data_IF_570596794315
#
_entry.id   IF_570596794315
#
_cell.length_a   1.000
_cell.length_b   1.000
_cell.length_c   1.000
_cell.angle_alpha   90.00
_cell.angle_beta   90.00
_cell.angle_gamma   90.00
#
_symmetry.space_group_name_H-M   'P 1'
#
loop_
_entity.id
_entity.type
_entity.pdbx_description
1 polymer ?
#
# COMPACT_ATOMS: atom_id res chain seq x y z
N UNK A 1 21.73 10.52 6.14
CA UNK A 1 21.98 11.54 5.11
C UNK A 1 21.83 10.74 3.92
N UNK A 2 20.39 11.39 3.04
CA UNK A 2 19.88 10.63 2.05
C UNK A 2 19.52 11.40 0.88
N UNK A 3 19.82 12.67 1.20
CA UNK A 3 19.58 13.85 0.23
C UNK A 3 19.99 13.88 -0.97
N UNK A 4 21.82 13.58 -0.89
CA UNK A 4 22.42 13.68 -2.70
C UNK A 4 21.19 12.39 -3.28
N UNK A 5 20.81 11.12 -2.96
CA UNK A 5 20.78 10.15 -3.72
C UNK A 5 18.81 10.33 -3.91
N UNK A 6 18.23 11.49 -3.45
CA UNK A 6 16.74 11.85 -4.06
C UNK A 6 16.87 12.65 -4.99
N UNK A 7 16.10 11.70 -6.35
CA UNK A 7 15.66 13.12 -7.58
C UNK A 7 14.59 14.01 -6.78
N UNK A 8 14.79 14.99 -7.41
CA UNK A 8 14.12 16.28 -7.00
C UNK A 8 12.39 15.90 -6.88
N UNK A 9 11.85 14.87 -7.92
CA UNK A 9 10.47 14.63 -7.72
C UNK A 9 10.19 13.76 -6.44
N UNK A 10 10.86 12.91 -5.96
CA UNK A 10 10.99 11.92 -4.96
C UNK A 10 10.87 12.90 -3.89
N UNK A 11 12.34 13.78 -3.81
CA UNK A 11 12.37 14.78 -3.07
C UNK A 11 11.01 15.45 -2.03
N UNK A 12 10.35 15.80 -3.05
CA UNK A 12 9.11 16.69 -3.26
C UNK A 12 8.14 15.77 -2.21
N UNK A 13 7.71 14.60 -2.42
CA UNK A 13 6.92 13.59 -1.81
C UNK A 13 7.45 13.37 -0.04
N UNK A 14 8.61 12.75 -0.26
CA UNK A 14 9.15 12.32 1.18
C UNK A 14 8.94 13.86 2.68
N UNK A 15 8.53 13.62 3.54
CA UNK A 15 8.86 14.45 5.00
C UNK A 15 9.37 13.02 5.33
N UNK A 16 10.48 14.16 6.20
CA UNK A 16 11.10 13.34 7.48
C UNK A 16 10.45 14.59 8.84
N UNK A 17 10.13 13.40 9.71
CA UNK A 17 8.93 13.73 10.82
C UNK A 17 9.97 12.94 12.18
N UNK A 18 10.26 14.17 12.98
CA UNK A 18 11.23 13.59 14.13
C UNK A 18 10.44 14.61 15.63
N UNK A 19 10.53 12.75 16.71
CA UNK A 19 9.75 13.54 17.74
C UNK A 19 10.24 14.57 18.96
N UNK A 20 11.37 15.29 18.22
CA UNK A 20 11.93 16.44 19.37
C UNK A 20 11.48 17.68 18.68
N UNK A 21 10.54 17.67 17.32
CA UNK A 21 10.29 19.00 16.85
C UNK A 21 8.83 18.86 16.75
N UNK A 22 8.32 19.81 17.44
CA UNK A 22 6.45 20.19 17.67
C UNK A 22 6.45 20.30 16.08
N UNK A 23 7.11 21.33 15.29
CA UNK A 23 6.69 21.21 13.85
C UNK A 23 6.21 19.96 12.99
N UNK A 24 7.32 19.29 13.01
CA UNK A 24 7.56 17.79 13.15
C UNK A 24 6.38 16.74 13.68
N UNK A 25 6.15 16.49 14.82
CA UNK A 25 4.85 16.26 15.35
C UNK A 25 3.45 16.74 14.63
N UNK A 26 3.02 18.10 14.06
CA UNK A 26 2.00 19.03 13.76
C UNK A 26 1.90 18.22 12.52
N UNK A 27 2.75 18.31 11.62
CA UNK A 27 2.81 17.47 10.36
C UNK A 27 2.38 15.36 10.48
N UNK A 28 2.80 15.29 11.46
CA UNK A 28 2.00 14.11 11.70
C UNK A 28 1.00 13.86 11.87
N UNK A 29 -0.09 14.74 12.33
CA UNK A 29 -1.24 15.09 12.84
C UNK A 29 -2.09 15.42 11.89
N UNK A 30 -1.79 16.13 10.93
CA UNK A 30 -2.43 17.04 9.77
C UNK A 30 -2.50 15.71 9.03
N UNK A 31 -1.36 14.79 8.78
CA UNK A 31 -1.36 13.30 7.40
C UNK A 31 -2.25 12.12 7.94
N UNK A 32 -2.21 11.90 9.30
CA UNK A 32 -2.80 10.83 9.82
C UNK A 32 -3.63 10.92 10.98
N UNK A 33 -4.56 10.05 11.26
CA UNK A 33 -5.47 9.42 12.01
C UNK A 33 -4.56 9.00 13.61
N UNK A 34 -4.39 9.81 14.00
CA UNK A 34 -3.24 9.15 15.48
C UNK A 34 -3.78 8.49 16.24
N UNK A 35 -5.48 8.46 16.29
CA UNK A 35 -6.02 7.12 17.08
C UNK A 35 -6.36 5.78 16.62
N UNK A 36 -5.95 5.60 14.74
CA UNK A 36 -5.61 4.35 14.22
C UNK A 36 -4.45 4.24 13.61
N UNK A 37 -3.66 5.17 13.85
CA UNK A 37 -2.17 4.79 13.22
C UNK A 37 -1.43 3.70 14.73
N UNK A 38 -0.54 2.92 14.39
CA UNK A 38 0.09 2.11 15.15
C UNK A 38 1.15 3.23 15.95
N UNK A 39 0.80 2.56 17.24
CA UNK A 39 2.41 3.25 18.34
C UNK A 39 4.12 2.98 17.77
N UNK A 40 4.16 2.30 16.91
CA UNK A 40 5.20 1.30 16.73
C UNK A 40 5.75 2.73 15.75
N UNK A 41 4.80 3.30 14.91
CA UNK A 41 5.13 4.47 13.84
C UNK A 41 4.66 5.84 14.42
N UNK A 42 3.98 5.99 15.23
CA UNK A 42 4.14 7.35 16.24
C UNK A 42 2.96 7.58 16.56
N UNK A 43 2.13 6.82 16.19
CA UNK A 43 0.45 6.77 16.47
C UNK A 43 -0.02 6.86 17.74
N UNK A 44 -1.12 6.47 18.06
CA UNK A 44 -1.42 6.54 19.70
C UNK A 44 -2.40 5.19 19.75
N UNK A 45 -2.26 4.27 18.53
CA UNK A 45 -2.84 2.83 18.65
C UNK A 45 -1.38 2.16 19.44
N UNK A 46 -2.55 1.53 20.24
CA UNK A 46 -1.79 0.16 20.82
C UNK A 46 -1.83 -1.31 20.43
N UNK A 47 -3.08 -1.15 19.58
CA UNK A 47 -3.01 -2.37 18.90
C UNK A 47 -1.86 -3.03 17.91
N UNK A 48 -1.11 -3.80 18.17
CA UNK A 48 -0.04 -4.18 17.21
C UNK A 48 -0.59 -5.13 15.86
N UNK A 49 0.49 -5.36 15.08
CA UNK A 49 0.18 -5.69 13.86
C UNK A 49 -0.37 -7.42 13.95
N UNK A 50 -1.63 -7.86 13.48
CA UNK A 50 -1.41 -9.00 13.01
C UNK A 50 -1.39 -9.36 11.85
N UNK A 51 -0.41 -10.20 11.40
CA UNK A 51 -0.32 -10.71 10.36
C UNK A 51 -1.40 -11.71 9.53
N UNK A 52 -1.94 -12.32 10.01
CA UNK A 52 -3.14 -13.73 9.53
C UNK A 52 -4.48 -12.60 9.19
N UNK A 53 -5.22 -11.67 10.25
CA UNK A 53 -6.03 -11.20 9.86
C UNK A 53 -5.85 -10.04 8.57
N UNK A 54 -4.20 -9.44 8.59
CA UNK A 54 -4.07 -8.51 7.61
C UNK A 54 -4.07 -9.37 5.95
N UNK A 55 -3.37 -10.63 6.24
CA UNK A 55 -3.59 -11.29 4.99
C UNK A 55 -4.70 -11.59 4.60
N UNK A 56 -5.52 -12.57 5.14
CA UNK A 56 -6.74 -12.47 5.17
C UNK A 56 -7.42 -11.56 4.40
N UNK A 57 -7.43 -9.81 4.88
CA UNK A 57 -7.78 -9.06 4.35
C UNK A 57 -7.31 -9.07 2.90
N UNK A 58 -6.13 -8.74 2.67
CA UNK A 58 -5.41 -8.66 1.46
C UNK A 58 -6.20 -9.87 0.57
N UNK A 59 -6.10 -10.82 0.89
CA UNK A 59 -6.83 -11.88 0.04
C UNK A 59 -8.25 -11.84 -0.38
N UNK A 60 -9.30 -11.20 0.85
CA UNK A 60 -10.46 -10.76 -0.10
C UNK A 60 -10.41 -9.01 -0.46
N UNK A 61 -9.61 -8.76 -0.29
CA UNK A 61 -9.26 -7.43 -1.52
C UNK A 61 -9.05 -7.66 -2.73
N UNK A 62 -8.05 -8.65 -2.86
CA UNK A 62 -7.68 -8.88 -4.18
C UNK A 62 -8.57 -9.58 -4.81
N UNK A 63 -9.85 -10.43 -4.71
CA UNK A 63 -10.65 -11.22 -5.09
C UNK A 63 -11.64 -10.07 -5.65
N UNK A 64 -12.05 -9.32 -4.72
CA UNK A 64 -12.98 -7.96 -4.83
C UNK A 64 -12.47 -7.20 -6.41
N UNK A 65 -11.32 -6.97 -6.32
CA UNK A 65 -10.88 -6.64 -7.22
C UNK A 65 -10.61 -6.97 -8.55
N UNK A 66 -10.39 -8.48 -8.69
CA UNK A 66 -10.01 -9.43 -9.50
C UNK A 66 -11.83 -9.64 -9.82
N UNK A 67 -12.81 -9.65 -9.19
CA UNK A 67 -13.96 -9.64 -9.58
C UNK A 67 -14.76 -8.34 -10.27
N UNK A 68 -14.00 -7.01 -10.08
CA UNK A 68 -14.49 -5.66 -10.19
C UNK A 68 -13.93 -5.49 -11.26
N UNK A 69 -12.91 -6.30 -11.78
CA UNK A 69 -12.21 -5.96 -12.95
C UNK A 69 -12.55 -6.66 -14.00
N UNK A 70 -13.37 -7.63 -13.86
CA UNK A 70 -13.62 -9.27 -14.68
C UNK A 70 -15.08 -8.35 -14.74
N UNK A 71 -15.88 -7.64 -14.40
CA UNK A 71 -16.69 -7.13 -14.63
C UNK A 71 -17.11 -5.80 -15.64
N UNK A 72 -16.09 -5.93 -16.46
CA UNK A 72 -15.75 -4.62 -17.34
C UNK A 72 -15.80 -3.57 -17.03
N UNK A 73 -16.05 -3.16 -16.00
CA UNK A 73 -16.03 -1.81 -15.13
C UNK A 73 -14.52 -1.31 -15.90
N UNK A 74 -14.69 -0.41 -17.20
CA UNK A 74 -13.81 0.24 -17.96
C UNK A 74 -13.20 1.44 -16.92
N UNK A 75 -13.96 1.98 -16.06
CA UNK A 75 -14.04 2.78 -15.24
C UNK A 75 -12.90 2.67 -14.04
N UNK A 76 -11.51 2.70 -14.47
CA UNK A 76 -10.31 2.84 -13.49
C UNK A 76 -10.33 3.99 -12.53
N UNK A 77 -11.54 4.57 -12.05
CA UNK A 77 -11.29 5.42 -10.81
C UNK A 77 -10.75 5.07 -9.61
N UNK A 78 -9.71 3.99 -9.18
CA UNK A 78 -9.66 3.78 -8.15
C UNK A 78 -9.41 5.32 -7.16
N UNK A 79 -10.38 4.99 -6.70
CA UNK A 79 -10.06 5.99 -5.36
C UNK A 79 -9.97 4.85 -4.22
N UNK A 80 -8.91 4.73 -3.91
CA UNK A 80 -8.46 4.11 -2.01
C UNK A 80 -9.85 4.94 -1.72
N UNK A 81 -10.84 3.84 -0.78
CA UNK A 81 -11.88 4.64 0.01
C UNK A 81 -11.33 5.29 1.42
N UNK A 82 -10.80 5.81 1.22
CA UNK A 82 -10.39 7.13 2.41
C UNK A 82 -11.39 7.54 3.09
N UNK A 83 -11.90 6.90 3.94
CA UNK A 83 -13.10 7.01 4.89
C UNK A 83 -12.92 8.86 5.19
N UNK A 84 -13.08 9.40 4.82
CA UNK A 84 -13.27 11.35 5.06
C UNK A 84 -14.45 11.05 5.14
N UNK A 85 -14.45 11.50 6.33
CA UNK A 85 -15.98 12.62 6.63
C UNK A 85 -15.70 14.23 6.18
N UNK A 86 -16.50 14.19 5.55
CA UNK A 86 -16.85 15.15 4.40
C UNK A 86 -16.49 16.58 4.63
N UNK A 87 -15.74 17.71 3.53
CA UNK A 87 -16.22 19.12 3.36
C UNK A 87 -15.42 18.75 1.99
N UNK A 88 -16.18 19.51 1.43
CA UNK A 88 -16.52 20.50 0.00
C UNK A 88 -14.94 20.75 -0.75
N UNK A 89 -14.76 20.76 -2.09
CA UNK A 89 -14.79 21.22 -3.30
C UNK A 89 -13.49 21.49 -4.04
N UNK A 90 -13.39 21.69 -5.57
CA UNK A 90 -12.58 21.95 -6.25
C UNK A 90 -11.89 21.12 -7.36
N UNK A 91 -12.98 20.88 -8.13
CA UNK A 91 -12.59 20.65 -9.96
C UNK A 91 -11.17 21.32 -10.52
N UNK A 92 -10.01 19.68 -11.11
CA UNK A 92 -8.95 20.51 -11.91
C UNK A 92 -8.64 19.16 -12.69
N UNK A 93 -9.68 18.51 -13.67
CA UNK A 93 -9.52 17.68 -14.73
C UNK A 93 -8.11 18.26 -15.75
N UNK A 94 -7.07 17.55 -15.77
CA UNK A 94 -6.02 17.66 -16.35
C UNK A 94 -5.63 16.41 -16.97
N UNK A 95 -6.43 16.19 -18.24
CA UNK A 95 -5.71 14.88 -19.40
C UNK A 95 -4.06 15.27 -19.92
N UNK A 96 -3.96 13.77 -19.91
CA UNK A 96 -2.49 13.21 -20.63
C UNK A 96 -2.47 11.87 -20.86
N UNK A 97 -2.26 11.73 -22.03
CA UNK A 97 -1.70 11.05 -23.10
C UNK A 97 -2.21 9.43 -22.74
N UNK A 98 -2.56 9.20 -23.69
CA UNK A 98 -3.56 7.27 -23.81
C UNK A 98 -1.94 6.90 -24.27
N UNK A 99 -1.62 5.37 -23.45
CA UNK A 99 -0.99 4.52 -23.60
C UNK A 99 -2.19 3.57 -24.04
N UNK A 100 -1.52 2.43 -24.91
CA UNK A 100 -2.40 1.23 -25.52
C UNK A 100 -2.93 0.76 -24.62
N UNK A 101 -4.25 -0.03 -24.25
CA UNK A 101 -4.65 -0.60 -23.29
C UNK A 101 -3.39 -2.49 -23.43
N UNK A 102 -2.59 -1.74 -22.44
CA UNK A 102 -2.31 -3.59 -22.47
C UNK A 102 -3.22 -4.79 -22.10
N UNK A 103 -3.70 -5.40 -23.39
CA UNK A 103 -4.46 -6.62 -23.66
C UNK A 103 -4.02 -7.56 -22.48
N UNK A 104 -4.82 -8.44 -21.01
CA UNK A 104 -4.44 -9.00 -20.07
C UNK A 104 -5.08 -10.44 -20.91
N UNK A 105 -5.21 -10.62 -21.78
CA UNK A 105 -4.99 -12.11 -22.58
C UNK A 105 -3.41 -12.39 -22.70
N UNK A 106 -2.64 -11.94 -22.51
CA UNK A 106 -1.02 -12.42 -22.40
C UNK A 106 0.02 -12.66 -21.41
N UNK A 107 -1.07 -12.88 -20.27
CA UNK A 107 -0.24 -12.70 -19.10
C UNK A 107 -0.50 -14.56 -19.13
N UNK A 108 1.34 -15.52 -19.04
CA UNK A 108 1.29 -16.36 -19.32
C UNK A 108 0.74 -16.90 -17.57
N UNK A 109 -0.21 -18.13 -17.52
CA UNK A 109 -0.69 -18.41 -16.53
C UNK A 109 0.87 -19.06 -15.48
N UNK A 110 1.11 -18.53 -14.65
CA UNK A 110 2.15 -18.92 -13.37
C UNK A 110 1.22 -20.03 -12.47
N UNK A 111 1.35 -21.34 -13.06
CA UNK A 111 1.29 -22.46 -12.68
C UNK A 111 1.79 -22.52 -11.18
N UNK A 112 1.18 -22.84 -10.22
CA UNK A 112 1.53 -22.99 -8.90
C UNK A 112 2.24 -24.26 -8.50
N UNK A 113 3.34 -24.26 -9.14
CA UNK A 113 4.45 -25.02 -8.94
C UNK A 113 5.20 -24.37 -7.74
N UNK A 114 4.97 -25.05 -6.20
CA UNK A 114 6.17 -24.76 -4.91
C UNK A 114 6.50 -26.03 -5.23
N UNK A 115 8.31 -26.31 -5.58
CA UNK A 115 8.98 -26.98 -5.17
C UNK A 115 8.79 -28.07 -3.72
N UNK A 116 8.32 -28.96 -3.58
CA UNK A 116 8.16 -29.73 -1.97
C UNK A 116 9.76 -29.92 -2.57
N UNK A 117 10.67 -29.97 -2.09
CA UNK A 117 11.93 -30.35 -1.76
C UNK A 117 13.12 -30.09 -0.73
N UNK A 118 12.77 -30.22 0.46
CA UNK A 118 13.78 -29.63 1.39
C UNK A 118 13.66 -30.50 2.73
N UNK A 119 13.13 -31.85 2.59
CA UNK A 119 13.05 -32.63 3.99
C UNK A 119 14.13 -33.76 3.72
N UNK A 120 15.44 -33.40 3.76
CA UNK A 120 16.08 -34.39 4.04
C UNK A 120 17.58 -33.92 4.76
N UNK A 121 17.82 -33.95 6.00
CA UNK A 121 19.12 -32.91 6.38
C UNK A 121 19.28 -32.75 7.90
N UNK A 122 18.76 -33.61 8.64
CA UNK A 122 19.15 -33.62 9.88
C UNK A 122 20.20 -35.11 10.25
N UNK A 123 21.82 -34.35 10.41
CA UNK A 123 22.35 -35.69 10.86
C UNK A 123 22.22 -36.26 12.25
N UNK A 124 22.22 -37.50 12.63
CA UNK A 124 22.21 -37.51 13.57
C UNK A 124 23.60 -37.86 14.06
N UNK A 125 24.18 -36.76 15.30
CA UNK A 125 25.22 -37.07 16.04
C UNK A 125 25.11 -38.29 16.68
N UNK A 126 26.24 -38.76 16.23
CA UNK A 126 26.88 -39.91 18.05
C UNK A 126 28.49 -39.00 18.37
#
# INVERSE_FOLDING_TARGET
MVRPFLETKTYQKVKFVYSNDAVSQKKMEELFDMDTLESSFGGRNSTGFNYETYAKQMMEDDKKMANFINSGCSSLHFQPSFVASEASDGSGIASSQENPPVSCKDVPKIEADMPKEMQKGRVSGE
#
